data_IF_133994179232
#
_entry.id   IF_133994179232
#
_cell.length_a   1.000
_cell.length_b   1.000
_cell.length_c   1.000
_cell.angle_alpha   90.00
_cell.angle_beta   90.00
_cell.angle_gamma   90.00
#
_symmetry.space_group_name_H-M   'P 1'
#
loop_
_entity.id
_entity.type
_entity.pdbx_description
1 polymer ?
#
# COMPACT_ATOMS: atom_id res chain seq x y z
N UNK A 1 8.14 0.42 -5.47
CA UNK A 1 7.57 0.43 -4.43
C UNK A 1 7.90 2.11 -2.93
N UNK A 2 9.21 1.91 -2.73
CA UNK A 2 9.96 3.04 -2.59
C UNK A 2 9.95 4.36 -3.08
N UNK A 3 10.49 4.13 -4.15
CA UNK A 3 10.14 5.40 -5.16
C UNK A 3 8.68 6.40 -5.23
N UNK A 4 7.68 5.25 -5.14
CA UNK A 4 6.31 6.09 -5.01
C UNK A 4 5.89 6.73 -3.91
N UNK A 5 6.47 6.45 -3.14
CA UNK A 5 6.49 6.93 -1.27
C UNK A 5 7.28 8.05 -1.47
N UNK A 6 8.69 7.56 -2.14
CA UNK A 6 9.22 9.07 -2.17
C UNK A 6 9.08 10.00 -3.14
N UNK A 7 7.89 9.74 -4.11
CA UNK A 7 6.91 10.51 -4.71
C UNK A 7 5.84 11.64 -3.91
N UNK A 8 5.57 10.79 -2.82
CA UNK A 8 4.58 11.42 -1.53
C UNK A 8 5.38 12.52 -0.64
N UNK A 9 6.52 11.73 -0.48
CA UNK A 9 7.23 12.67 0.29
C UNK A 9 7.93 13.65 -0.35
N UNK A 10 8.04 14.36 -1.78
CA UNK A 10 8.63 15.22 -2.41
C UNK A 10 7.47 16.20 -3.08
N UNK A 11 6.12 15.76 -2.62
CA UNK A 11 4.98 16.55 -3.16
C UNK A 11 4.63 16.34 -4.54
N UNK A 12 4.49 14.88 -4.75
CA UNK A 12 3.95 14.83 -6.10
C UNK A 12 4.73 14.78 -7.05
N UNK A 13 6.28 15.40 -7.10
CA UNK A 13 7.75 15.10 -7.62
C UNK A 13 7.77 14.02 -7.81
N UNK A 14 7.94 13.31 -9.11
CA UNK A 14 8.42 11.71 -9.07
C UNK A 14 10.35 12.17 -9.94
N UNK A 15 10.99 11.64 -9.38
CA UNK A 15 12.31 11.30 -9.98
C UNK A 15 12.33 9.96 -10.23
N UNK A 16 12.81 9.67 -11.41
CA UNK A 16 13.54 8.40 -11.70
C UNK A 16 14.66 7.70 -10.77
N UNK A 17 14.80 6.79 -10.10
CA UNK A 17 15.77 5.97 -9.11
C UNK A 17 16.96 5.72 -10.23
N UNK A 18 18.62 6.07 -9.14
CA UNK A 18 19.50 6.00 -10.01
C UNK A 18 20.16 5.00 -8.75
N UNK A 19 21.08 4.50 -9.04
CA UNK A 19 22.26 3.56 -8.19
C UNK A 19 23.52 4.39 -8.80
N UNK A 20 24.30 4.96 -9.76
CA UNK A 20 25.45 5.30 -9.77
C UNK A 20 25.25 6.74 -10.08
N UNK A 21 25.77 7.46 -8.95
CA UNK A 21 26.10 8.71 -8.87
C UNK A 21 27.14 9.50 -9.71
N UNK A 22 28.14 8.76 -9.69
CA UNK A 22 29.51 9.25 -10.62
C UNK A 22 30.15 7.95 -10.75
N UNK A 23 30.95 7.73 -11.75
CA UNK A 23 32.20 6.63 -11.74
C UNK A 23 33.31 7.25 -12.36
N UNK A 24 34.23 6.83 -11.70
CA UNK A 24 35.58 7.51 -11.96
C UNK A 24 36.68 6.55 -12.81
N UNK A 25 37.12 6.98 -13.80
CA UNK A 25 38.11 5.99 -14.42
C UNK A 25 39.56 5.62 -13.68
N UNK A 26 40.20 4.51 -14.42
CA UNK A 26 42.14 3.93 -13.60
C UNK A 26 42.40 5.58 -13.69
N UNK A 27 42.46 5.83 -14.39
CA UNK A 27 43.10 7.07 -13.89
C UNK A 27 42.96 8.86 -13.21
N UNK A 28 42.00 8.65 -12.39
CA UNK A 28 41.09 9.15 -11.63
C UNK A 28 40.15 10.21 -12.24
N UNK A 29 40.20 9.96 -13.53
CA UNK A 29 38.90 11.24 -14.45
C UNK A 29 37.61 10.55 -14.20
N UNK A 30 36.81 11.42 -13.94
CA UNK A 30 35.12 11.48 -13.94
C UNK A 30 34.62 11.40 -15.32
N UNK A 31 33.69 9.69 -15.17
CA UNK A 31 33.36 10.07 -16.48
C UNK A 31 31.69 9.91 -16.48
N UNK A 32 31.32 10.34 -15.14
CA UNK A 32 29.66 11.00 -14.91
C UNK A 32 29.05 9.67 -14.72
N UNK A 33 27.79 9.39 -14.31
CA UNK A 33 26.71 8.90 -13.47
C UNK A 33 25.47 8.61 -14.03
N UNK A 34 24.58 8.43 -13.69
CA UNK A 34 23.29 8.57 -14.59
C UNK A 34 22.52 10.18 -14.08
N UNK A 35 21.83 10.93 -15.22
CA UNK A 35 21.08 11.81 -15.07
C UNK A 35 20.52 11.46 -13.71
N UNK A 36 19.46 12.83 -13.25
CA UNK A 36 18.67 12.69 -12.88
C UNK A 36 17.40 13.06 -13.42
N UNK A 37 16.51 12.36 -13.64
CA UNK A 37 15.20 12.59 -14.15
C UNK A 37 13.98 13.14 -13.23
N UNK A 38 14.00 14.08 -12.96
CA UNK A 38 12.51 14.16 -12.55
C UNK A 38 11.33 15.06 -13.21
N UNK A 39 10.19 14.52 -12.66
CA UNK A 39 8.97 14.75 -13.71
C UNK A 39 7.88 15.43 -11.96
N UNK A 40 8.19 17.01 -12.28
CA UNK A 40 6.92 17.87 -10.94
C UNK A 40 6.07 17.34 -11.97
N UNK A 41 4.93 17.27 -10.77
CA UNK A 41 3.23 17.29 -10.79
C UNK A 41 2.74 15.69 -11.23
N UNK A 42 3.82 15.19 -10.99
CA UNK A 42 3.74 13.20 -11.64
C UNK A 42 2.75 12.99 -10.56
N UNK A 43 2.09 13.33 -9.39
CA UNK A 43 0.98 13.42 -8.63
C UNK A 43 0.68 15.27 -8.31
N UNK A 44 -0.57 15.22 -8.76
CA UNK A 44 -0.83 16.71 -7.53
C UNK A 44 -0.21 16.59 -6.41
N UNK A 45 0.26 18.30 -6.25
CA UNK A 45 1.14 18.44 -4.99
C UNK A 45 0.23 18.47 -3.80
N UNK A 46 -1.43 19.16 -3.66
CA UNK A 46 -2.47 19.11 -2.58
C UNK A 46 -2.45 17.21 -2.42
N UNK A 47 -2.81 16.55 -3.35
CA UNK A 47 -3.32 15.15 -3.14
C UNK A 47 -1.91 14.24 -2.68
N UNK A 48 -0.62 14.65 -2.71
CA UNK A 48 0.46 13.70 -2.13
C UNK A 48 0.44 14.54 -0.82
N UNK A 49 -0.23 15.78 -0.13
CA UNK A 49 0.01 15.95 1.01
C UNK A 49 -0.92 15.39 1.97
N UNK A 50 -2.15 15.50 1.34
CA UNK A 50 -3.60 14.36 1.66
C UNK A 50 -2.98 13.63 1.78
N UNK A 51 -2.27 12.08 0.92
CA UNK A 51 -2.03 11.20 1.38
C UNK A 51 -1.30 11.20 2.44
N UNK A 52 -0.08 12.35 2.33
CA UNK A 52 0.56 12.20 3.58
C UNK A 52 -0.11 12.40 4.66
N UNK A 53 -0.58 13.28 4.82
CA UNK A 53 -1.66 13.04 6.16
C UNK A 53 -2.37 11.66 6.65
N UNK A 54 -3.09 11.42 5.61
CA UNK A 54 -3.90 10.12 5.60
C UNK A 54 -2.54 8.60 6.38
N UNK A 55 -1.48 8.65 5.64
CA UNK A 55 -0.54 7.80 6.05
C UNK A 55 0.55 8.60 7.39
N UNK A 56 0.61 9.78 8.12
CA UNK A 56 0.90 9.54 9.27
C UNK A 56 -0.57 9.05 10.40
N UNK A 57 -1.54 8.79 10.04
CA UNK A 57 -2.44 8.31 11.17
C UNK A 57 -2.68 6.97 10.68
N UNK A 58 -1.72 6.02 10.03
CA UNK A 58 -1.77 4.55 10.08
C UNK A 58 -0.67 4.46 11.22
N UNK A 59 0.53 5.30 11.28
CA UNK A 59 1.00 5.13 12.86
C UNK A 59 1.09 5.55 14.19
N UNK A 60 -0.08 5.99 14.17
CA UNK A 60 -0.75 6.70 15.27
C UNK A 60 -2.46 5.83 15.64
N UNK A 61 -3.46 5.32 14.22
CA UNK A 61 -4.57 5.22 15.39
C UNK A 61 -4.82 3.75 14.09
N UNK A 62 -3.59 3.44 13.07
CA UNK A 62 -3.88 2.59 12.35
C UNK A 62 -2.92 1.55 12.32
N UNK A 63 -2.85 0.63 11.36
CA UNK A 63 -2.44 -0.68 11.31
C UNK A 63 -0.63 -0.53 11.65
N UNK A 64 0.16 0.30 11.64
CA UNK A 64 1.39 0.48 12.11
C UNK A 64 1.68 0.96 13.31
N UNK A 65 0.39 1.24 14.05
CA UNK A 65 0.39 1.33 15.60
C UNK A 65 0.97 0.31 16.50
N UNK A 66 1.15 -1.03 16.14
CA UNK A 66 1.58 -1.63 16.80
C UNK A 66 3.45 -2.00 16.46
N UNK A 67 3.73 -1.01 15.64
CA UNK A 67 5.03 -1.24 14.88
C UNK A 67 5.69 -0.40 16.30
N UNK A 68 6.42 -0.90 17.32
CA UNK A 68 7.13 -0.79 18.56
C UNK A 68 8.11 0.42 18.47
N UNK A 69 9.01 0.33 17.39
CA UNK A 69 10.18 1.85 17.58
C UNK A 69 9.25 2.86 16.33
N UNK A 70 9.42 3.95 16.97
CA UNK A 70 8.89 5.44 16.36
C UNK A 70 10.19 5.88 16.24
N UNK A 71 9.83 6.95 15.38
CA UNK A 71 11.30 7.54 14.30
C UNK A 71 11.59 9.06 15.46
N UNK A 72 10.54 9.29 16.13
CA UNK A 72 10.68 10.95 16.80
C UNK A 72 11.11 11.80 16.04
N UNK A 73 10.41 11.96 14.64
CA UNK A 73 10.52 12.67 13.93
C UNK A 73 8.93 12.46 12.65
N UNK A 74 8.68 13.64 12.22
CA UNK A 74 7.35 13.40 11.07
C UNK A 74 7.75 12.29 10.37
N UNK A 75 6.89 11.61 10.77
CA UNK A 75 6.79 10.16 9.60
C UNK A 75 5.62 9.32 9.04
N UNK A 76 5.03 9.02 7.48
CA UNK A 76 4.17 8.43 7.27
C UNK A 76 4.31 7.25 6.07
N UNK A 77 3.83 6.27 7.06
CA UNK A 77 3.63 4.82 6.33
C UNK A 77 2.73 4.26 5.96
N UNK A 78 3.02 2.80 5.48
CA UNK A 78 1.32 1.92 5.07
C UNK A 78 2.47 0.36 5.25
N UNK A 79 0.90 0.03 5.86
CA UNK A 79 2.04 -1.70 6.11
C UNK A 79 0.44 -2.46 4.81
N UNK A 80 0.99 -3.73 4.80
CA UNK A 80 0.99 -4.64 3.65
C UNK A 80 1.13 -6.12 4.37
N UNK A 81 0.23 -6.36 4.13
CA UNK A 81 0.10 -8.15 4.22
C UNK A 81 -1.17 -8.90 3.82
N UNK A 82 -0.39 -10.07 2.77
CA UNK A 82 -1.23 -10.59 1.71
C UNK A 82 -1.97 -11.91 2.30
N UNK A 83 -2.81 -12.54 1.65
CA UNK A 83 -3.78 -13.08 2.05
C UNK A 83 -3.10 -14.45 2.89
N UNK A 84 -1.76 -14.82 2.64
CA UNK A 84 -1.41 -15.80 3.59
C UNK A 84 -0.61 -16.13 4.88
N UNK A 85 -0.38 -14.03 4.79
CA UNK A 85 0.66 -13.71 5.83
C UNK A 85 1.96 -14.02 5.87
N UNK A 86 2.45 -14.92 4.39
CA UNK A 86 3.33 -14.95 4.06
C UNK A 86 3.98 -13.93 3.28
N UNK A 87 3.48 -12.86 2.85
CA UNK A 87 4.37 -11.24 2.01
C UNK A 87 3.97 -10.46 2.88
N UNK A 88 4.77 -9.53 3.98
CA UNK A 88 4.17 -8.73 4.85
C UNK A 88 5.25 -7.43 4.05
N UNK A 89 4.80 -6.03 4.26
CA UNK A 89 5.37 -4.63 3.72
C UNK A 89 5.08 -3.91 5.00
N UNK A 90 6.23 -2.62 4.84
CA UNK A 90 6.23 -1.54 5.34
C UNK A 90 7.17 -0.79 4.46
N UNK A 91 5.85 0.03 3.72
CA UNK A 91 6.60 1.28 3.55
C UNK A 91 6.54 2.48 3.80
N UNK A 92 7.35 3.57 3.80
CA UNK A 92 7.00 5.03 5.20
C UNK A 92 8.68 5.82 4.64
N UNK A 93 8.15 7.17 4.96
CA UNK A 93 9.01 8.27 4.84
C UNK A 93 8.98 9.15 5.76
N UNK A 94 10.40 9.95 5.33
CA UNK A 94 9.76 11.15 6.01
C UNK A 94 10.06 11.91 4.81
N UNK A 95 10.44 13.52 4.86
CA UNK A 95 10.50 14.31 3.78
C UNK A 95 11.86 14.24 3.22
N UNK A 96 12.45 13.69 3.49
CA UNK A 96 13.81 13.51 3.00
C UNK A 96 14.24 12.07 2.50
N UNK A 97 13.45 10.82 2.77
CA UNK A 97 13.99 9.55 2.51
C UNK A 97 12.85 8.27 3.09
N UNK A 98 12.61 7.34 1.67
CA UNK A 98 12.07 6.52 1.51
C UNK A 98 12.19 5.52 1.83
N UNK A 99 12.05 4.64 2.29
CA UNK A 99 12.33 3.69 2.44
C UNK A 99 11.27 2.08 2.62
N UNK A 100 11.26 1.14 1.57
CA UNK A 100 10.19 -0.48 2.02
C UNK A 100 10.92 -0.98 2.21
N UNK A 101 10.34 -2.00 3.45
CA UNK A 101 10.62 -3.48 4.09
C UNK A 101 9.93 -4.44 3.85
N UNK A 102 10.67 -5.28 3.58
CA UNK A 102 9.59 -6.77 3.11
C UNK A 102 10.38 -7.24 4.50
N UNK A 103 9.38 -8.58 4.61
CA UNK A 103 9.18 -9.89 5.37
C UNK A 103 8.35 -10.60 4.43
N UNK A 104 9.18 -12.10 4.39
CA UNK A 104 8.22 -13.20 3.62
C UNK A 104 8.92 -13.91 2.55
N UNK A 105 7.71 -15.26 2.50
CA UNK A 105 8.35 -16.07 0.89
C UNK A 105 8.23 -15.19 -0.14
N UNK A 106 9.33 -15.03 -1.04
CA UNK A 106 9.63 -14.47 -2.42
C UNK A 106 9.12 -14.68 -3.14
N UNK A 107 8.80 -16.29 -3.47
CA UNK A 107 8.77 -16.95 -4.71
C UNK A 107 7.36 -17.94 -4.78
N UNK A 108 6.38 -17.74 -3.84
CA UNK A 108 5.03 -18.06 -3.98
C UNK A 108 3.97 -18.06 -3.12
N UNK A 109 3.74 -16.70 -2.86
CA UNK A 109 2.82 -16.05 -2.28
C UNK A 109 1.49 -17.13 -2.01
N UNK A 110 1.53 -18.27 -1.64
CA UNK A 110 0.48 -19.22 -1.98
C UNK A 110 0.31 -19.67 -0.32
N UNK A 111 -0.79 -20.42 -0.65
CA UNK A 111 -1.13 -21.28 0.85
C UNK A 111 0.15 -22.62 0.88
N UNK A 112 1.00 -22.28 -0.01
CA UNK A 112 2.31 -23.56 0.57
C UNK A 112 3.16 -23.13 1.98
N UNK A 113 3.16 -21.77 1.49
CA UNK A 113 4.30 -21.58 3.13
C UNK A 113 3.21 -20.69 3.73
N UNK A 114 2.57 -20.73 4.69
CA UNK A 114 1.74 -19.75 5.62
C UNK A 114 2.68 -18.95 6.69
N UNK A 115 2.55 -17.51 6.16
CA UNK A 115 3.21 -16.98 7.87
C UNK A 115 2.56 -16.90 9.28
N UNK A 116 2.00 -17.81 9.15
CA UNK A 116 1.13 -18.20 10.41
C UNK A 116 1.99 -19.66 11.44
N UNK A 117 1.78 -19.92 12.52
CA UNK A 117 2.83 -20.58 13.78
C UNK A 117 4.23 -20.66 13.18
N UNK A 118 4.61 -19.58 12.89
CA UNK A 118 6.03 -19.75 12.44
C UNK A 118 6.82 -19.30 13.87
N UNK A 119 7.90 -20.13 13.46
CA UNK A 119 9.29 -19.79 14.72
C UNK A 119 10.28 -18.76 13.57
N UNK A 120 10.65 -17.38 14.30
CA UNK A 120 11.68 -16.36 13.73
C UNK A 120 12.81 -16.26 14.59
N UNK A 121 13.76 -16.64 14.52
CA UNK A 121 14.84 -16.21 15.21
C UNK A 121 14.49 -16.52 17.14
N UNK A 122 13.47 -17.67 17.05
CA UNK A 122 13.49 -18.15 18.24
C UNK A 122 11.73 -17.33 18.68
N UNK A 123 11.51 -16.56 17.84
CA UNK A 123 10.58 -15.90 18.44
C UNK A 123 9.28 -16.58 17.51
N UNK A 124 8.05 -17.18 18.78
CA UNK A 124 7.02 -17.64 18.10
C UNK A 124 6.24 -16.51 17.19
N UNK A 125 5.51 -16.74 15.90
CA UNK A 125 4.06 -15.74 15.83
C UNK A 125 3.03 -16.81 14.82
N UNK A 126 1.99 -16.52 16.08
CA UNK A 126 0.92 -17.38 15.30
C UNK A 126 0.09 -16.64 14.19
N UNK A 127 0.90 -15.57 13.90
CA UNK A 127 0.44 -14.43 12.65
C UNK A 127 1.33 -13.36 12.00
N UNK A 128 2.01 -13.35 10.93
CA UNK A 128 2.83 -12.74 10.49
C UNK A 128 2.17 -11.21 9.64
N UNK A 129 1.94 -10.12 10.49
CA UNK A 129 1.56 -8.96 9.49
C UNK A 129 2.79 -7.74 9.65
N UNK A 130 2.50 -7.02 8.37
CA UNK A 130 3.76 -5.66 8.44
C UNK A 130 3.72 -5.31 9.81
N UNK A 131 3.20 -4.90 10.46
CA UNK A 131 3.52 -4.34 11.88
C UNK A 131 4.59 -5.29 12.68
N UNK A 132 4.53 -6.11 12.21
CA UNK A 132 5.76 -7.30 13.34
C UNK A 132 6.85 -7.83 12.68
N UNK A 133 7.41 -8.00 11.82
CA UNK A 133 8.97 -8.06 11.18
C UNK A 133 8.94 -6.73 9.92
N UNK A 134 8.51 -6.47 9.08
CA UNK A 134 8.76 -5.84 8.10
C UNK A 134 8.70 -4.19 8.55
N UNK A 135 7.43 -3.78 10.18
CA UNK A 135 7.50 -2.71 10.64
C UNK A 135 8.49 -2.55 11.44
N UNK A 136 9.03 -3.65 12.46
CA UNK A 136 10.48 -3.31 13.01
C UNK A 136 11.64 -2.80 12.33
N UNK A 137 12.36 -3.60 10.98
CA UNK A 137 13.04 -3.53 9.86
C UNK A 137 13.04 -2.04 9.05
N UNK A 138 11.87 -1.60 8.57
CA UNK A 138 12.05 -0.67 8.58
C UNK A 138 12.16 0.83 9.38
N UNK A 139 12.08 0.56 10.52
CA UNK A 139 11.77 1.71 11.62
C UNK A 139 13.26 1.53 12.51
N UNK A 140 13.65 0.44 12.70
CA UNK A 140 15.42 0.15 13.09
C UNK A 140 16.37 0.67 12.27
N UNK A 141 15.69 0.22 10.76
CA UNK A 141 16.72 1.46 9.85
C UNK A 141 16.74 2.74 9.33
N UNK A 142 15.57 3.51 9.56
CA UNK A 142 14.96 4.48 9.27
C UNK A 142 15.73 5.20 10.71
N UNK A 143 15.66 4.99 11.72
CA UNK A 143 16.13 5.32 13.06
C UNK A 143 17.68 5.84 13.15
N UNK A 144 18.42 4.81 11.95
CA UNK A 144 20.03 4.85 12.04
C UNK A 144 20.23 6.14 10.87
N UNK A 145 19.65 6.46 10.06
CA UNK A 145 20.00 6.81 9.08
C UNK A 145 19.14 8.26 8.46
N UNK A 146 18.33 8.64 9.61
CA UNK A 146 17.34 9.80 9.07
C UNK A 146 17.86 11.19 9.58
N UNK A 147 18.73 11.30 10.34
CA UNK A 147 19.36 12.53 10.83
C UNK A 147 20.42 12.50 9.74
N UNK A 148 20.31 11.80 8.03
CA UNK A 148 21.37 11.84 7.51
C UNK A 148 20.37 13.12 6.41
N UNK A 149 19.45 12.60 6.31
CA UNK A 149 18.21 13.31 5.35
C UNK A 149 17.13 14.17 5.66
N UNK A 150 16.80 15.20 4.83
CA UNK A 150 15.71 16.20 5.86
C UNK A 150 14.37 15.27 6.05
N UNK A 151 14.72 15.46 7.68
CA UNK A 151 13.28 15.02 8.49
C UNK A 151 12.51 16.07 8.97
N UNK A 152 12.09 17.29 8.56
CA UNK A 152 11.51 18.34 8.76
C UNK A 152 9.90 18.42 8.51
N UNK A 153 8.76 18.97 9.48
CA UNK A 153 7.57 19.26 8.92
C UNK A 153 6.97 18.79 7.24
N UNK A 154 6.52 18.00 7.24
CA UNK A 154 5.66 17.79 6.08
C UNK A 154 4.74 18.93 5.33
N UNK A 155 4.41 19.01 4.69
CA UNK A 155 3.83 20.38 4.22
C UNK A 155 2.31 20.12 4.07
N UNK A 156 1.17 21.32 4.95
CA UNK A 156 0.07 20.90 5.85
C UNK A 156 -1.02 20.56 4.32
N UNK A 157 -1.62 19.66 3.91
CA UNK A 157 -3.08 19.56 3.04
C UNK A 157 -3.85 20.71 3.45
N UNK A 158 -4.64 20.63 2.18
CA UNK A 158 -5.81 21.21 1.96
C UNK A 158 -6.96 21.10 2.63
N UNK A 159 -7.41 21.28 3.22
CA UNK A 159 -8.40 21.48 3.92
C UNK A 159 -9.99 20.34 3.78
N UNK A 160 -10.08 20.94 2.46
CA UNK A 160 -11.28 20.32 1.06
C UNK A 160 -10.58 18.68 0.81
N UNK A 161 -9.28 18.77 0.87
CA UNK A 161 -9.09 16.70 0.81
C UNK A 161 -9.21 15.85 2.11
N UNK A 162 -8.91 16.75 3.16
CA UNK A 162 -9.25 15.77 4.37
C UNK A 162 -10.24 15.92 5.30
N UNK A 163 -10.81 17.16 5.36
CA UNK A 163 -12.53 17.43 5.90
C UNK A 163 -13.33 16.43 5.24
N UNK A 164 -13.79 16.14 5.64
CA UNK A 164 -15.33 15.08 5.27
C UNK A 164 -16.34 15.78 4.80
N UNK A 165 -16.34 15.48 3.24
CA UNK A 165 -17.73 16.17 2.89
C UNK A 165 -18.72 15.95 3.49
N UNK A 166 -19.62 17.42 4.42
CA UNK A 166 -20.75 16.98 4.73
C UNK A 166 -21.15 16.25 3.53
N UNK A 167 -23.09 15.06 3.88
CA UNK A 167 -23.84 14.77 2.91
C UNK A 167 -24.05 15.53 1.95
N UNK A 168 -23.68 16.08 0.68
CA UNK A 168 -24.46 16.77 -0.18
C UNK A 168 -25.55 16.39 -0.92
N UNK A 169 -26.67 16.76 0.34
CA UNK A 169 -28.33 17.05 0.24
C UNK A 169 -28.11 17.10 -0.93
N UNK A 170 -28.49 16.29 -1.82
CA UNK A 170 -28.87 15.88 -3.46
C UNK A 170 -30.44 17.10 -3.39
N UNK A 171 -29.99 18.68 -3.78
CA UNK A 171 -31.07 19.22 -4.31
C UNK A 171 -31.94 18.78 -5.61
N UNK A 172 -33.22 18.30 -4.99
CA UNK A 172 -34.08 17.97 -6.53
C UNK A 172 -34.84 18.96 -6.95
N UNK A 173 -33.88 19.23 -7.72
CA UNK A 173 -34.70 20.46 -8.92
C UNK A 173 -35.94 19.81 -9.69
N UNK A 174 -36.61 20.67 -10.01
CA UNK A 174 -37.99 20.40 -10.44
C UNK A 174 -38.00 20.55 -11.50
N UNK A 175 -38.26 19.06 -12.34
CA UNK A 175 -38.29 19.78 -14.18
C UNK A 175 -39.57 18.97 -14.72
N UNK A 176 -40.80 20.09 -14.81
CA UNK A 176 -42.44 19.80 -15.14
C UNK A 176 -42.14 19.10 -17.08
N UNK A 177 -43.06 18.15 -16.68
CA UNK A 177 -44.13 18.02 -18.17
C UNK A 177 -44.11 16.99 -19.20
N UNK A 178 -44.35 15.87 -19.05
CA UNK A 178 -45.36 14.71 -20.34
C UNK A 178 -45.69 13.68 -19.68
N UNK A 179 -46.65 13.43 -19.88
CA UNK A 179 -47.38 11.89 -19.54
C UNK A 179 -47.30 11.25 -20.92
N UNK A 180 -47.32 9.54 -20.76
CA UNK A 180 -47.98 8.63 -20.81
C UNK A 180 -47.57 7.52 -21.17
N UNK A 181 -48.16 6.22 -20.75
CA UNK A 181 -48.29 5.63 -19.88
C UNK A 181 -47.61 3.95 -20.80
N UNK A 182 -46.97 3.25 -19.58
CA UNK A 182 -46.16 2.04 -20.22
C UNK A 182 -45.99 0.67 -18.87
N UNK A 183 -46.32 -0.18 -18.59
CA UNK A 183 -46.18 -1.08 -18.03
C UNK A 183 -45.07 -1.88 -17.10
N UNK A 184 -45.80 -2.13 -15.76
CA UNK A 184 -45.05 -2.72 -14.20
C UNK A 184 -44.55 -3.69 -14.67
N UNK A 185 -43.01 -3.87 -14.42
CA UNK A 185 -42.68 -5.22 -13.92
C UNK A 185 -42.66 -5.76 -12.39
N UNK A 186 -43.32 -7.11 -12.79
CA UNK A 186 -43.21 -8.01 -11.36
C UNK A 186 -41.76 -7.95 -10.89
N UNK A 187 -41.88 -8.56 -9.31
CA UNK A 187 -40.76 -9.25 -8.76
C UNK A 187 -40.18 -10.48 -8.92
N UNK A 188 -39.20 -11.00 -9.33
CA UNK A 188 -39.18 -12.45 -9.49
C UNK A 188 -37.70 -12.68 -7.90
N UNK A 189 -38.14 -13.75 -7.25
CA UNK A 189 -37.54 -14.03 -6.05
C UNK A 189 -36.36 -15.37 -7.06
N UNK A 190 -35.14 -15.71 -5.81
CA UNK A 190 -34.04 -16.69 -6.95
C UNK A 190 -34.48 -18.30 -6.94
N UNK A 191 -33.84 -18.59 -7.73
CA UNK A 191 -33.43 -20.05 -8.04
C UNK A 191 -32.66 -20.77 -7.10
N UNK A 192 -32.79 -21.53 -6.74
CA UNK A 192 -31.36 -22.60 -6.25
C UNK A 192 -30.94 -23.38 -7.13
N UNK A 193 -29.59 -23.62 -7.35
CA UNK A 193 -28.82 -24.72 -8.13
C UNK A 193 -28.59 -26.19 -7.64
N UNK A 194 -28.55 -26.57 -8.42
CA UNK A 194 -28.56 -28.31 -8.66
C UNK A 194 -26.98 -28.78 -8.86
N UNK A 195 -26.24 -29.74 -8.06
CA UNK A 195 -25.39 -29.83 -7.99
C UNK A 195 -25.05 -31.29 -9.08
N UNK A 196 -23.84 -31.42 -9.49
CA UNK A 196 -22.69 -32.24 -10.06
C UNK A 196 -22.68 -33.81 -9.65
N UNK A 197 -23.31 -34.45 -10.52
CA UNK A 197 -22.82 -36.08 -10.36
C UNK A 197 -21.40 -36.50 -11.07
N UNK A 198 -20.53 -37.38 -10.03
CA UNK A 198 -19.37 -38.77 -10.40
C UNK A 198 -19.95 -39.57 -10.98
N UNK A 199 -19.29 -40.71 -11.96
CA UNK A 199 -19.40 -41.39 -11.88
C UNK A 199 -19.45 -42.92 -11.46
N UNK A 200 -19.77 -43.85 -11.44
CA UNK A 200 -19.78 -45.41 -10.48
C UNK A 200 -20.36 -46.29 -11.44
N UNK A 201 -19.20 -47.72 -11.43
CA UNK A 201 -19.24 -48.79 -12.12
C UNK A 201 -20.35 -50.12 -11.57
N UNK A 202 -20.99 -50.85 -12.64
CA UNK A 202 -21.25 -52.44 -12.33
C UNK A 202 -21.72 -52.79 -12.80
N UNK A 203 -21.74 -54.37 -13.57
CA UNK A 203 -21.96 -55.58 -14.43
C UNK A 203 -22.93 -55.84 -14.96
N UNK A 204 -23.12 -56.72 -15.92
CA UNK A 204 -22.45 -57.71 -15.97
C UNK A 204 -23.11 -59.00 -16.30
N UNK A 205 -23.84 -58.84 -17.38
CA UNK A 205 -24.48 -60.49 -18.02
C UNK A 205 -25.08 -60.44 -19.37
N UNK A 206 -24.06 -61.33 -19.84
CA UNK A 206 -24.06 -62.70 -19.96
C UNK A 206 -25.28 -63.57 -20.92
N UNK A 207 -24.62 -63.78 -21.86
CA UNK A 207 -25.25 -63.99 -23.47
C UNK A 207 -24.44 -63.92 -24.12
#
# INVERSE_FOLDING_TARGET
MANAFATFAADGTYCAPISIAEVDNAQGKKIGGQASACKPNALNPDVAKATTNVLQDVLTKGSGLLIPQKLGVPDAAKTGTNQYNNQTWVLGYTKGLATASFFGDPFNGSAARLGRNITVNGKYYPLVDGAYIAGPQWAQYMQQVVGLYDHGDFDAPPQNLIGGSAPQTRSSDQATGGTSPGQAPQSTAPQPSTARSKPGNGNGKGG
#
